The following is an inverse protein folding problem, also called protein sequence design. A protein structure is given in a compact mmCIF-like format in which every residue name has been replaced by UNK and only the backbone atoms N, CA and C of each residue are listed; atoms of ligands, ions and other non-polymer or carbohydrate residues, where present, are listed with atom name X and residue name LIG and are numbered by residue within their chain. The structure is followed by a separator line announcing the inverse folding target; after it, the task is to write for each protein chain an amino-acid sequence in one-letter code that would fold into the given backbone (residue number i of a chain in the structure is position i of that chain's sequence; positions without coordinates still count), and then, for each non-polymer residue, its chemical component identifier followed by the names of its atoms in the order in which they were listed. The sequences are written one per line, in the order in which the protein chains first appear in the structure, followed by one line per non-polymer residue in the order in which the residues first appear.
data_IF_086711946720
#
_entry.id   IF_086711946720
#
_cell.length_a   1.000
_cell.length_b   1.000
_cell.length_c   1.000
_cell.angle_alpha   90.00
_cell.angle_beta   90.00
_cell.angle_gamma   90.00
#
_symmetry.space_group_name_H-M   'P 1'
#
loop_
_entity.id
_entity.type
_entity.pdbx_description
1 polymer ?
#
# COMPACT_ATOMS: atom_id res chain seq x y z
N UNK A 1 -12.79 -12.71 -19.44
CA UNK A 1 -13.79 -12.59 -18.05
C UNK A 1 -12.87 -10.53 -18.18
N UNK A 2 -13.63 -9.76 -18.00
CA UNK A 2 -12.47 -8.75 -18.01
C UNK A 2 -13.25 -8.42 -16.31
N UNK A 3 -11.79 -8.48 -15.55
CA UNK A 3 -12.69 -8.16 -14.05
C UNK A 3 -11.55 -6.88 -13.83
N UNK A 4 -12.84 -6.19 -14.17
CA UNK A 4 -12.49 -4.55 -13.84
C UNK A 4 -11.69 -4.56 -12.25
N UNK A 5 -10.80 -3.63 -12.11
CA UNK A 5 -10.60 -3.26 -10.66
C UNK A 5 -11.45 -2.89 -9.67
N UNK A 6 -12.04 -3.59 -8.54
CA UNK A 6 -12.62 -3.22 -7.54
C UNK A 6 -11.94 -2.64 -6.62
N UNK A 7 -11.33 -1.26 -6.86
CA UNK A 7 -10.58 -0.06 -6.33
C UNK A 7 -10.66 1.21 -6.98
N UNK A 8 -10.25 2.42 -5.99
CA UNK A 8 -10.05 3.71 -6.43
C UNK A 8 -9.44 3.45 -7.48
N UNK A 9 -9.53 4.90 -8.80
CA UNK A 9 -9.10 4.37 -10.17
C UNK A 9 -7.20 5.52 -9.47
N UNK A 10 -6.67 4.88 -10.27
CA UNK A 10 -4.92 5.56 -9.82
C UNK A 10 -5.68 6.89 -10.01
N UNK A 11 -6.03 7.67 -10.85
CA UNK A 11 -6.61 9.24 -11.13
C UNK A 11 -7.39 9.81 -9.64
N UNK A 12 -8.12 8.87 -9.07
CA UNK A 12 -9.00 9.27 -8.07
C UNK A 12 -8.10 9.23 -6.60
N UNK A 13 -7.53 7.93 -6.70
CA UNK A 13 -6.11 7.74 -5.44
C UNK A 13 -5.36 8.92 -5.20
N UNK A 14 -5.02 9.32 -6.82
CA UNK A 14 -4.11 10.51 -6.47
C UNK A 14 -4.57 12.04 -6.00
N UNK A 15 -6.07 12.45 -6.67
CA UNK A 15 -6.77 13.68 -6.36
C UNK A 15 -7.08 13.46 -4.91
N UNK A 16 -7.74 12.10 -4.45
CA UNK A 16 -8.39 12.22 -3.10
C UNK A 16 -7.61 11.33 -1.98
N UNK A 17 -6.81 10.74 -2.50
CA UNK A 17 -6.32 9.72 -1.49
C UNK A 17 -4.93 10.11 -0.68
N UNK A 18 -4.63 9.10 0.38
CA UNK A 18 -2.80 8.98 1.00
C UNK A 18 -2.05 8.75 -0.32
N UNK A 19 -0.94 8.62 0.06
CA UNK A 19 0.21 8.08 -0.37
C UNK A 19 0.12 6.74 -0.96
N UNK A 20 -0.56 5.92 0.47
CA UNK A 20 -0.59 4.24 0.31
C UNK A 20 -1.94 3.87 -0.96
N UNK A 21 -2.81 5.04 -0.65
CA UNK A 21 -3.85 4.45 -1.98
C UNK A 21 -3.52 4.52 -3.08
N UNK A 22 -2.77 5.62 -3.70
CA UNK A 22 -2.04 5.59 -5.22
C UNK A 22 -1.11 4.29 -4.95
N UNK A 23 -0.58 3.64 -4.21
CA UNK A 23 0.41 2.52 -4.57
C UNK A 23 -0.60 2.00 -4.78
N UNK A 24 -1.38 1.28 -3.76
CA UNK A 24 -2.59 0.14 -3.37
C UNK A 24 -3.04 0.33 -5.15
N UNK A 25 -3.86 1.45 -5.78
CA UNK A 25 -4.60 2.19 -7.31
C UNK A 25 -3.51 1.34 -8.16
N UNK A 26 -2.28 2.06 -7.83
CA UNK A 26 -1.61 1.27 -8.46
C UNK A 26 -0.83 -0.37 -9.33
N UNK A 27 -1.01 -1.19 -7.94
CA UNK A 27 -0.80 -2.06 -7.26
C UNK A 27 -1.83 -3.13 -8.62
N UNK A 28 -3.00 -2.72 -7.75
CA UNK A 28 -4.56 -3.54 -8.70
C UNK A 28 -4.54 -3.04 -10.15
N UNK A 29 -4.14 -2.07 -10.60
CA UNK A 29 -4.16 -1.99 -12.38
C UNK A 29 -2.69 -2.70 -12.53
N UNK A 30 -1.43 -3.25 -12.25
CA UNK A 30 -0.34 -4.28 -12.73
C UNK A 30 -1.32 -5.23 -12.32
N UNK A 31 -1.59 -5.95 -11.50
CA UNK A 31 -2.49 -6.99 -11.23
C UNK A 31 -3.05 -7.51 -12.64
N UNK A 32 -3.77 -6.39 -12.84
CA UNK A 32 -4.87 -6.86 -13.96
C UNK A 32 -4.22 -7.20 -15.14
N UNK A 33 -3.39 -6.22 -15.93
CA UNK A 33 -2.18 -6.51 -16.98
C UNK A 33 -1.72 -8.12 -16.59
N UNK A 34 -1.24 -8.25 -15.56
CA UNK A 34 -0.45 -9.50 -15.30
C UNK A 34 -1.34 -10.62 -15.76
N UNK A 35 -2.99 -9.94 -15.22
CA UNK A 35 -3.64 -11.51 -15.93
C UNK A 35 -4.49 -11.21 -17.23
N UNK A 36 -3.69 -10.57 -18.20
CA UNK A 36 -4.37 -10.32 -19.73
C UNK A 36 -3.07 -11.66 -20.24
N UNK A 37 -4.15 -11.89 -21.05
CA UNK A 37 -3.80 -13.22 -21.64
C UNK A 37 -2.62 -12.63 -23.13
N UNK A 38 -2.84 -11.36 -23.11
CA UNK A 38 -2.42 -10.41 -24.46
C UNK A 38 -1.29 -9.74 -23.69
N UNK A 39 -0.71 -10.01 -22.50
CA UNK A 39 0.37 -9.11 -22.01
C UNK A 39 1.70 -10.05 -21.99
N UNK A 40 2.63 -9.59 -23.00
CA UNK A 40 4.10 -10.11 -23.23
C UNK A 40 5.12 -10.45 -22.11
N UNK A 41 5.57 -11.65 -22.50
CA UNK A 41 6.45 -12.39 -21.04
C UNK A 41 7.07 -11.12 -20.87
N UNK A 42 8.09 -10.11 -21.88
CA UNK A 42 8.83 -9.18 -21.09
C UNK A 42 8.45 -8.87 -20.20
N UNK A 43 7.47 -7.89 -20.70
CA UNK A 43 6.08 -7.10 -19.82
C UNK A 43 6.03 -7.95 -18.06
N UNK A 44 5.77 -9.00 -18.31
CA UNK A 44 5.50 -10.07 -17.00
C UNK A 44 6.96 -9.80 -16.49
N UNK A 45 7.49 -9.59 -16.78
CA UNK A 45 9.33 -9.90 -15.67
C UNK A 45 9.35 -8.23 -14.90
N UNK A 46 9.14 -7.26 -15.89
CA UNK A 46 8.65 -6.11 -15.44
C UNK A 46 7.84 -5.34 -14.55
N UNK A 47 6.57 -6.12 -14.80
CA UNK A 47 5.28 -5.78 -13.61
C UNK A 47 5.94 -6.90 -12.15
N UNK A 48 6.35 -8.05 -12.66
CA UNK A 48 6.73 -8.15 -11.28
C UNK A 48 7.82 -7.75 -10.32
N UNK A 49 8.95 -7.23 -10.86
CA UNK A 49 9.81 -6.23 -10.34
C UNK A 49 9.07 -5.11 -9.88
N UNK A 50 8.12 -4.49 -10.79
CA UNK A 50 6.95 -3.37 -10.09
C UNK A 50 6.13 -3.86 -8.64
N UNK A 51 5.46 -5.22 -8.87
CA UNK A 51 4.33 -5.09 -8.05
C UNK A 51 5.58 -5.45 -6.35
N UNK A 52 6.57 -6.24 -6.80
CA UNK A 52 7.82 -6.28 -5.26
C UNK A 52 8.15 -5.19 -4.94
N UNK A 53 8.28 -4.02 -5.52
CA UNK A 53 8.80 -2.60 -5.19
C UNK A 53 7.40 -1.95 -4.71
N UNK A 54 6.48 -1.82 -5.04
CA UNK A 54 5.39 -1.64 -4.17
C UNK A 54 4.94 -1.66 -3.00
N UNK A 55 4.56 -3.53 -3.09
CA UNK A 55 4.62 -4.40 -2.26
C UNK A 55 5.23 -4.03 -1.15
N UNK A 56 7.00 -3.72 -1.13
CA UNK A 56 8.01 -3.29 -0.04
C UNK A 56 7.28 -1.68 0.40
N UNK A 57 7.08 -1.30 -0.49
CA UNK A 57 6.65 0.38 0.14
C UNK A 57 5.40 0.42 0.68
N UNK A 58 4.50 -0.14 0.27
CA UNK A 58 3.08 -0.51 1.02
C UNK A 58 3.24 -0.76 2.96
N UNK A 59 3.98 -1.91 2.63
CA UNK A 59 4.60 -2.34 3.85
C UNK A 59 5.87 -1.41 4.46
N UNK A 60 6.55 -0.20 4.42
CA UNK A 60 6.91 0.57 5.17
C UNK A 60 6.19 1.46 4.97
N UNK A 61 4.93 2.10 4.41
CA UNK A 61 4.29 2.61 5.26
C UNK A 61 3.13 2.07 6.06
N UNK A 62 2.63 0.88 6.23
CA UNK A 62 2.05 0.40 7.13
C UNK A 62 2.73 0.27 8.76
N UNK A 63 3.98 -0.16 8.24
CA UNK A 63 4.91 0.11 9.59
C UNK A 63 5.02 0.97 10.64
N UNK A 64 5.24 2.21 9.49
CA UNK A 64 5.20 3.50 9.96
C UNK A 64 3.93 4.16 10.76
N UNK A 65 3.18 3.78 9.95
CA UNK A 65 1.88 4.03 10.92
C UNK A 65 1.53 3.70 11.49
N UNK A 66 2.12 2.21 12.22
CA UNK A 66 1.86 1.07 13.03
C UNK A 66 2.81 2.39 14.38
N UNK A 67 4.10 2.22 14.09
CA UNK A 67 4.74 2.49 14.64
C UNK A 67 4.57 4.06 15.66
N UNK A 68 4.01 5.08 14.49
CA UNK A 68 3.07 6.23 15.01
C UNK A 68 2.22 6.03 16.44
N UNK A 69 1.23 4.76 16.02
CA UNK A 69 0.31 4.26 17.10
C UNK A 69 0.63 3.66 17.83
N UNK A 70 1.46 2.83 17.97
CA UNK A 70 1.88 2.43 19.27
C UNK A 70 2.68 3.14 20.23
N UNK A 71 3.68 4.28 19.79
CA UNK A 71 4.52 5.33 20.34
C UNK A 71 2.91 6.12 21.13
N UNK A 72 1.88 6.82 20.34
CA UNK A 72 0.89 7.37 20.94
C UNK A 72 0.02 6.69 21.86
N UNK A 73 -0.26 5.40 22.09
CA UNK A 73 -0.53 4.48 22.86
C UNK A 73 0.48 4.45 24.11
N UNK A 74 1.57 4.36 24.21
CA UNK A 74 2.78 4.37 25.44
C UNK A 74 2.52 5.75 25.65
N UNK A 75 2.06 6.51 25.24
CA UNK A 75 2.35 8.06 25.56
C UNK A 75 1.44 8.89 26.76
N UNK A 76 0.33 7.73 26.47
CA UNK A 76 -0.97 7.97 27.46
C UNK A 76 -0.59 7.38 28.88
N UNK A 77 -0.10 6.01 29.14
CA UNK A 77 0.12 5.85 30.31
C UNK A 77 1.07 6.77 31.29
N UNK A 78 0.83 7.36 31.95
CA UNK A 78 1.12 8.54 33.14
C UNK A 78 1.14 7.48 34.18
N UNK A 79 2.20 6.89 34.64
CA UNK A 79 2.25 6.18 35.93
C UNK A 79 2.59 7.26 37.19
N UNK A 80 1.54 7.10 37.75
CA UNK A 80 1.47 8.38 39.03
C UNK A 80 2.39 7.74 39.65
N UNK A 81 3.66 8.67 39.79
CA UNK A 81 4.78 8.38 40.60
C UNK A 81 4.84 8.74 42.13
N UNK A 82 4.67 7.81 42.72
CA UNK A 82 3.95 7.43 44.46
C UNK A 82 5.73 7.98 45.25
N UNK A 83 6.00 9.09 45.09
CA UNK A 83 7.58 9.46 45.61
C UNK A 83 6.88 8.78 46.82
N UNK A 84 7.89 8.44 47.91
CA UNK A 84 8.92 7.86 49.02
C UNK A 84 8.60 9.09 50.33
#
# INVERSE_FOLDING_TARGET
MNIEPSGPSVVEAVTTGTSKDVLVAMRARLAYSFDDPNTPARDLAAITRRMTDLDDRIRSIELAEQEETDEADEDITDEEWEGV
#
